data_IF_946017107102
#
_entry.id   IF_946017107102
#
_cell.length_a   1.000
_cell.length_b   1.000
_cell.length_c   1.000
_cell.angle_alpha   90.00
_cell.angle_beta   90.00
_cell.angle_gamma   90.00
#
_symmetry.space_group_name_H-M   'P 1'
#
loop_
_entity.id
_entity.type
_entity.pdbx_description
1 polymer ?
#
# COMPACT_ATOMS: atom_id res chain seq x y z
N UNK A 1 -6.41 -10.03 -17.41
CA UNK A 1 -7.63 -9.01 -16.50
C UNK A 1 -6.07 -8.80 -15.66
N UNK A 2 -5.88 -7.48 -15.38
CA UNK A 2 -5.03 -6.27 -14.56
C UNK A 2 -5.24 -6.64 -12.80
N UNK A 3 -4.27 -7.18 -12.51
CA UNK A 3 -3.63 -7.88 -11.22
C UNK A 3 -2.88 -6.99 -10.56
N UNK A 4 -3.53 -6.11 -9.05
CA UNK A 4 -2.36 -5.78 -8.44
C UNK A 4 -1.84 -6.60 -6.73
N UNK A 5 -0.77 -6.25 -6.60
CA UNK A 5 -0.48 -6.88 -5.54
C UNK A 5 0.17 -5.83 -4.48
N UNK A 6 -0.97 -5.54 -3.28
CA UNK A 6 0.13 -4.46 -2.56
C UNK A 6 1.09 -5.25 -1.70
N UNK A 7 2.23 -4.67 -1.39
CA UNK A 7 3.03 -5.86 -0.36
C UNK A 7 3.41 -4.04 0.31
N UNK A 8 2.62 -4.46 1.95
CA UNK A 8 2.66 -3.95 2.89
C UNK A 8 3.75 -4.06 4.29
N UNK A 9 5.26 -4.08 3.94
CA UNK A 9 6.31 -4.50 4.41
C UNK A 9 6.78 -3.44 5.78
N UNK A 10 6.25 -2.45 5.76
CA UNK A 10 6.31 -1.32 6.80
C UNK A 10 4.91 -0.96 6.40
N UNK A 11 4.13 -1.97 6.87
CA UNK A 11 2.14 -0.87 7.18
C UNK A 11 1.63 -0.64 5.77
N UNK A 12 0.81 0.28 6.15
CA UNK A 12 -0.43 0.88 5.72
C UNK A 12 -1.21 2.01 6.05
N UNK A 13 -0.97 2.90 5.14
CA UNK A 13 -1.68 3.99 5.34
C UNK A 13 -2.53 4.81 4.51
N UNK A 14 -3.53 5.47 4.39
CA UNK A 14 -4.48 5.89 2.92
C UNK A 14 -3.42 6.83 1.78
N UNK A 15 -2.59 7.59 2.79
CA UNK A 15 -1.79 8.25 1.73
C UNK A 15 -0.37 7.65 1.23
N UNK A 16 -0.47 6.26 2.06
CA UNK A 16 0.80 5.74 1.10
C UNK A 16 0.55 4.92 0.15
N UNK A 17 -0.75 4.29 0.36
CA UNK A 17 -1.66 3.80 -0.62
C UNK A 17 -1.58 4.45 -1.74
N UNK A 18 -2.34 5.46 -1.55
CA UNK A 18 -2.43 6.84 -2.94
C UNK A 18 -1.19 7.23 -3.33
N UNK A 19 0.07 7.20 -2.71
CA UNK A 19 1.40 7.56 -2.80
C UNK A 19 1.53 6.21 -3.89
N UNK A 20 1.87 5.48 -3.61
CA UNK A 20 1.75 4.16 -4.09
C UNK A 20 1.19 3.85 -5.74
N UNK A 21 -0.01 4.32 -5.92
CA UNK A 21 -1.07 4.14 -7.21
C UNK A 21 -0.30 5.21 -8.04
N UNK A 22 0.00 6.23 -7.29
CA UNK A 22 0.68 7.68 -8.34
C UNK A 22 2.24 7.39 -8.53
N UNK A 23 3.45 6.54 -8.01
CA UNK A 23 4.43 6.06 -8.40
C UNK A 23 3.75 5.15 -9.42
N UNK A 24 2.88 4.18 -9.59
CA UNK A 24 3.04 3.08 -10.20
C UNK A 24 2.18 4.12 -11.84
N UNK A 25 2.54 5.06 -12.08
CA UNK A 25 1.59 5.98 -13.56
C UNK A 25 0.51 6.15 -13.30
N UNK A 26 -0.58 6.64 -11.98
CA UNK A 26 -1.26 7.23 -11.95
C UNK A 26 -0.96 8.91 -12.22
N UNK A 27 -1.55 9.46 -12.93
CA UNK A 27 -1.47 11.19 -13.72
C UNK A 27 -2.16 11.94 -12.64
N UNK A 28 -1.40 12.81 -11.46
CA UNK A 28 -1.94 13.27 -10.66
C UNK A 28 -2.53 14.45 -10.74
N UNK A 29 -2.61 14.92 -11.89
CA UNK A 29 -3.15 16.05 -12.21
C UNK A 29 -4.89 15.64 -12.51
N UNK A 30 -5.51 14.32 -13.42
CA UNK A 30 -6.71 13.65 -13.37
C UNK A 30 -6.90 13.40 -11.81
N UNK A 31 -6.16 12.38 -10.89
CA UNK A 31 -6.63 12.48 -9.37
C UNK A 31 -7.33 14.16 -9.22
N UNK A 32 -6.09 15.06 -9.22
CA UNK A 32 -6.56 16.46 -8.43
C UNK A 32 -8.26 16.92 -9.26
N UNK A 33 -8.00 16.93 -10.28
CA UNK A 33 -9.66 17.03 -11.41
C UNK A 33 -10.42 16.50 -10.70
N UNK A 34 -10.56 15.03 -10.26
CA UNK A 34 -11.61 14.21 -10.31
C UNK A 34 -12.01 14.42 -8.53
N UNK A 35 -11.06 14.24 -7.70
CA UNK A 35 -11.05 14.96 -6.09
C UNK A 35 -11.48 16.59 -6.14
N UNK A 36 -11.45 17.63 -6.98
CA UNK A 36 -11.93 18.72 -6.90
C UNK A 36 -13.61 18.78 -6.89
N UNK A 37 -13.74 17.76 -7.86
CA UNK A 37 -15.02 17.51 -7.81
C UNK A 37 -15.99 17.60 -6.61
N UNK A 38 -15.88 16.90 -5.67
CA UNK A 38 -15.91 16.87 -4.16
C UNK A 38 -16.57 18.02 -3.83
N UNK A 39 -17.62 18.20 -2.79
CA UNK A 39 -18.29 19.76 -2.73
C UNK A 39 -17.69 19.87 -0.99
N UNK A 40 -16.61 19.85 -0.82
CA UNK A 40 -15.63 20.82 -0.18
C UNK A 40 -14.71 21.44 -0.39
N UNK A 41 -14.52 22.36 0.50
CA UNK A 41 -13.06 22.72 -0.06
C UNK A 41 -12.12 23.28 1.19
N UNK A 42 -11.21 24.01 1.30
CA UNK A 42 -10.45 24.28 2.60
C UNK A 42 -9.20 23.20 2.45
N UNK A 43 -8.73 22.66 0.98
CA UNK A 43 -7.74 21.52 1.09
C UNK A 43 -7.11 22.07 0.07
N UNK A 44 -5.09 21.73 0.02
CA UNK A 44 -4.22 20.96 -1.24
C UNK A 44 -4.35 19.34 -1.51
N UNK A 45 -3.99 18.96 -2.51
CA UNK A 45 -2.89 18.06 -2.55
C UNK A 45 -1.99 17.88 -3.30
N UNK A 46 -0.62 17.69 -2.59
CA UNK A 46 0.46 17.63 -2.97
C UNK A 46 0.98 16.19 -3.22
N UNK A 47 1.89 16.14 -4.51
CA UNK A 47 2.60 14.71 -4.54
C UNK A 47 3.79 14.89 -4.92
N UNK A 48 4.96 14.74 -4.31
CA UNK A 48 6.18 14.87 -3.99
C UNK A 48 7.32 13.43 -4.33
N UNK A 49 8.00 13.37 -4.80
CA UNK A 49 9.34 12.74 -4.82
C UNK A 49 10.03 12.47 -3.76
N UNK A 50 10.20 11.23 -2.44
CA UNK A 50 10.79 11.65 -1.39
C UNK A 50 11.82 10.46 -1.24
N UNK A 51 12.90 10.00 -0.64
CA UNK A 51 13.62 9.32 0.09
C UNK A 51 13.45 9.04 1.36
N UNK A 52 13.36 7.12 1.29
CA UNK A 52 13.58 6.37 2.46
C UNK A 52 14.52 5.42 2.45
N UNK A 53 15.45 5.73 3.27
CA UNK A 53 16.76 4.64 3.55
C UNK A 53 17.40 4.22 1.74
N UNK A 54 17.56 5.40 1.08
CA UNK A 54 17.86 5.37 -0.67
C UNK A 54 17.18 4.86 -1.05
N UNK A 55 15.94 4.35 -1.12
CA UNK A 55 14.65 4.23 -2.06
C UNK A 55 13.64 5.31 -1.65
N UNK A 56 13.62 5.94 -3.57
CA UNK A 56 12.91 6.78 -4.01
C UNK A 56 11.46 5.81 -3.83
N UNK A 57 10.21 6.81 -3.61
CA UNK A 57 9.09 6.76 -3.98
C UNK A 57 8.16 8.04 -3.84
N UNK A 58 7.11 8.05 -4.12
CA UNK A 58 5.95 9.22 -4.01
C UNK A 58 5.33 8.69 -2.40
N UNK A 59 5.67 10.77 -2.00
CA UNK A 59 4.66 11.00 -1.35
C UNK A 59 3.65 11.75 -1.70
N UNK A 60 2.16 11.58 -1.13
CA UNK A 60 0.95 12.20 -1.43
C UNK A 60 0.58 12.40 0.18
N UNK A 61 0.33 14.25 -0.11
CA UNK A 61 -0.21 15.09 1.18
C UNK A 61 -1.66 15.45 0.80
N UNK A 62 -2.31 15.60 1.84
CA UNK A 62 -3.09 16.73 2.54
C UNK A 62 -2.87 17.75 3.20
N UNK A 63 -3.47 19.29 2.49
CA UNK A 63 -3.12 20.02 3.19
C UNK A 63 -4.12 20.78 3.69
N UNK A 64 -4.85 21.25 4.92
CA UNK A 64 -5.98 21.74 5.00
C UNK A 64 -5.44 23.34 5.34
N UNK A 65 -6.57 23.92 4.79
CA UNK A 65 -6.06 25.85 5.23
C UNK A 65 -6.62 26.18 6.73
N UNK A 66 -5.34 26.93 7.01
CA UNK A 66 -5.86 27.39 8.34
C UNK A 66 -4.23 26.34 9.05
N UNK A 67 -3.67 25.31 8.56
CA UNK A 67 -2.26 24.85 9.39
C UNK A 67 -1.23 25.66 9.38
N UNK A 68 -1.45 27.19 8.79
CA UNK A 68 -0.14 27.89 8.10
C UNK A 68 -0.20 29.69 9.49
N UNK A 69 -1.41 29.09 10.53
CA UNK A 69 -1.24 30.34 10.81
C UNK A 69 -0.97 29.98 12.56
N UNK A 70 -0.15 29.72 13.41
CA UNK A 70 0.53 29.78 14.80
C UNK A 70 -0.16 31.53 14.97
N UNK A 71 -0.65 32.59 15.24
CA UNK A 71 -0.91 33.18 16.20
C UNK A 71 -1.97 33.79 16.23
N UNK A 72 -2.76 33.59 17.82
CA UNK A 72 -3.95 34.48 18.34
C UNK A 72 -5.17 34.82 17.01
N UNK A 73 -6.47 34.39 17.75
CA UNK A 73 -7.71 34.44 17.27
C UNK A 73 -8.62 33.06 17.45
N UNK A 74 -9.47 32.98 18.26
CA UNK A 74 -10.58 32.35 18.40
C UNK A 74 -10.96 32.56 17.57
N UNK A 75 -11.02 31.46 16.08
CA UNK A 75 -12.41 30.91 15.74
C UNK A 75 -12.44 29.34 15.55
N UNK A 76 -13.56 28.84 16.11
CA UNK A 76 -13.95 27.62 16.33
C UNK A 76 -14.13 26.80 14.79
N UNK A 77 -13.22 27.23 14.31
CA UNK A 77 -13.40 26.01 13.32
C UNK A 77 -12.56 24.80 13.73
N UNK A 78 -13.63 24.08 14.42
CA UNK A 78 -13.55 22.23 14.69
C UNK A 78 -13.74 21.83 13.39
N UNK A 79 -12.37 21.13 12.80
CA UNK A 79 -12.65 19.96 11.65
C UNK A 79 -13.93 19.60 11.94
N UNK A 80 -15.12 19.67 10.91
CA UNK A 80 -16.83 19.37 11.22
C UNK A 80 -16.10 17.65 11.29
N UNK A 81 -16.57 17.39 12.68
CA UNK A 81 -17.07 15.59 13.14
C UNK A 81 -18.69 15.24 11.86
N UNK A 82 -17.88 14.58 10.73
CA UNK A 82 -18.78 14.25 9.69
C UNK A 82 -19.47 12.67 10.13
N UNK A 83 -20.53 13.15 10.41
CA UNK A 83 -21.58 12.00 9.93
C UNK A 83 -21.29 10.72 8.39
N UNK A 84 -21.30 9.67 8.71
CA UNK A 84 -21.59 8.59 8.01
C UNK A 84 -22.75 9.04 6.65
N UNK A 85 -23.45 9.51 6.83
CA UNK A 85 -24.81 10.82 6.00
C UNK A 85 -24.05 11.33 5.72
N UNK A 86 -23.50 12.45 6.17
CA UNK A 86 -22.58 13.32 5.31
C UNK A 86 -21.50 12.98 4.40
N UNK A 87 -20.92 12.00 4.90
CA UNK A 87 -19.39 11.68 3.88
C UNK A 87 -20.07 11.24 3.12
N UNK A 88 -21.29 10.03 2.65
CA UNK A 88 -21.98 10.20 1.47
C UNK A 88 -22.78 10.78 0.55
N UNK A 89 -23.13 11.98 1.15
CA UNK A 89 -23.28 12.68 -0.01
C UNK A 89 -22.59 13.29 0.00
N UNK A 90 -21.37 13.89 0.42
CA UNK A 90 -20.28 14.84 -0.34
C UNK A 90 -19.62 13.87 -1.69
N UNK A 91 -19.57 11.86 -1.35
CA UNK A 91 -19.22 11.31 -2.47
C UNK A 91 -20.24 11.43 -3.38
N UNK A 92 -21.52 11.74 -3.35
CA UNK A 92 -22.65 11.31 -4.27
C UNK A 92 -22.84 12.48 -5.09
N UNK A 93 -22.59 13.70 -4.43
CA UNK A 93 -22.23 15.01 -5.06
C UNK A 93 -20.55 15.45 -6.34
N UNK A 94 -20.20 14.62 -6.02
CA UNK A 94 -19.27 14.39 -6.65
C UNK A 94 -19.09 13.55 -8.29
N UNK A 95 -18.35 14.19 -9.47
CA UNK A 95 -18.60 13.71 -10.73
C UNK A 95 -17.41 12.32 -10.71
N UNK A 96 -17.74 11.78 -10.21
CA UNK A 96 -16.85 10.41 -9.57
C UNK A 96 -18.23 9.15 -10.49
N UNK A 97 -17.73 7.79 -11.35
CA UNK A 97 -18.52 7.02 -11.59
C UNK A 97 -18.70 6.35 -10.56
N UNK A 98 -19.93 5.74 -10.71
CA UNK A 98 -21.24 4.81 -9.84
C UNK A 98 -20.60 3.98 -9.40
N UNK A 99 -19.25 2.90 -9.51
CA UNK A 99 -18.88 1.81 -9.01
C UNK A 99 -17.53 3.01 -8.04
N UNK A 100 -16.99 3.94 -8.20
CA UNK A 100 -16.03 4.43 -7.24
C UNK A 100 -16.96 5.14 -6.24
N UNK A 101 -18.15 5.58 -6.56
CA UNK A 101 -18.92 6.00 -5.04
C UNK A 101 -19.55 4.74 -4.10
N UNK A 102 -19.83 3.74 -4.79
CA UNK A 102 -20.44 2.69 -4.52
C UNK A 102 -19.42 2.35 -3.35
N UNK A 103 -18.20 2.09 -3.79
CA UNK A 103 -17.31 1.14 -3.05
C UNK A 103 -16.62 2.32 -2.06
N UNK A 104 -16.44 3.41 -2.47
CA UNK A 104 -15.88 4.11 -1.33
C UNK A 104 -16.53 4.70 -0.29
N UNK A 105 -18.20 4.99 -0.80
CA UNK A 105 -19.59 4.86 0.48
C UNK A 105 -19.31 3.17 1.34
N UNK A 106 -19.12 2.25 0.32
CA UNK A 106 -19.26 0.76 1.09
C UNK A 106 -17.84 1.01 2.46
N UNK A 107 -16.67 1.28 2.18
CA UNK A 107 -15.65 1.31 3.39
C UNK A 107 -15.77 2.78 3.80
N UNK A 108 -16.80 3.37 4.18
CA UNK A 108 -17.17 4.39 5.03
C UNK A 108 -18.29 3.75 5.86
N UNK A 109 -19.29 2.78 5.28
CA UNK A 109 -20.27 2.05 6.19
C UNK A 109 -19.32 1.05 7.14
N UNK A 110 -18.68 0.37 6.30
CA UNK A 110 -18.12 -0.59 6.91
C UNK A 110 -16.89 0.25 8.73
N UNK A 111 -16.34 0.95 8.65
CA UNK A 111 -15.98 1.54 9.43
C UNK A 111 -17.02 2.55 10.43
N UNK A 112 -18.02 2.90 9.83
CA UNK A 112 -18.58 3.44 10.63
C UNK A 112 -19.72 2.29 11.59
N UNK A 113 -20.00 1.12 10.64
CA UNK A 113 -20.08 0.01 11.59
C UNK A 113 -18.99 -0.36 13.01
N UNK A 114 -17.87 -0.30 12.81
CA UNK A 114 -16.99 -0.46 13.53
C UNK A 114 -16.62 -0.03 14.66
N UNK A 115 -16.81 1.22 14.61
CA UNK A 115 -16.86 2.70 15.50
C UNK A 115 -18.13 2.94 16.19
N UNK A 116 -18.99 2.38 15.92
CA UNK A 116 -20.37 2.52 16.06
C UNK A 116 -20.13 1.48 17.18
N UNK A 117 -19.76 0.21 17.25
CA UNK A 117 -19.53 -0.99 18.03
C UNK A 117 -18.52 -0.49 18.97
N UNK A 118 -17.31 -0.03 19.06
CA UNK A 118 -16.61 0.63 20.24
C UNK A 118 -17.01 1.51 20.77
N UNK A 119 -17.83 2.24 20.24
CA UNK A 119 -18.95 3.61 20.93
C UNK A 119 -20.13 3.44 21.31
N UNK A 120 -20.56 1.94 21.49
CA UNK A 120 -22.13 1.31 21.38
C UNK A 120 -23.20 2.40 21.24
N UNK A 121 -23.05 2.80 19.90
CA UNK A 121 -23.81 3.78 19.15
C UNK A 121 -24.46 3.17 17.50
N UNK A 122 -25.32 3.18 16.97
CA UNK A 122 -25.85 2.84 15.69
C UNK A 122 -24.93 3.04 14.83
N UNK A 123 -24.37 2.75 13.79
CA UNK A 123 -23.55 3.56 12.44
C UNK A 123 -24.18 5.04 12.05
N UNK A 124 -25.32 5.01 12.11
CA UNK A 124 -25.56 6.29 11.53
C UNK A 124 -25.87 7.50 12.05
N UNK A 125 -25.34 7.12 13.82
CA UNK A 125 -24.86 8.20 14.92
C UNK A 125 -23.79 8.21 15.18
N UNK A 126 -22.63 7.96 14.40
CA UNK A 126 -21.18 7.77 14.77
C UNK A 126 -20.74 8.86 13.82
N UNK A 127 -19.90 9.62 14.63
CA UNK A 127 -19.51 10.78 14.11
C UNK A 127 -18.13 10.59 14.24
N UNK A 128 -17.35 11.05 13.00
CA UNK A 128 -15.67 10.27 12.52
C UNK A 128 -14.71 11.39 13.35
N UNK A 129 -14.39 10.86 14.27
CA UNK A 129 -13.08 11.73 15.42
C UNK A 129 -11.83 12.03 14.08
N UNK A 130 -11.34 10.78 13.76
CA UNK A 130 -10.04 10.44 13.14
C UNK A 130 -10.09 10.41 11.84
N UNK A 131 -11.43 9.40 11.17
CA UNK A 131 -11.66 9.07 9.67
C UNK A 131 -12.77 10.01 8.97
N UNK A 132 -13.33 10.88 9.52
CA UNK A 132 -14.30 11.90 9.19
C UNK A 132 -13.42 13.20 8.35
N UNK A 133 -12.05 13.24 8.74
CA UNK A 133 -11.63 14.45 8.10
C UNK A 133 -11.41 14.50 6.79
N UNK A 134 -11.28 15.38 6.15
CA UNK A 134 -10.44 15.59 4.97
C UNK A 134 -9.85 14.48 4.33
N UNK A 135 -9.16 14.73 4.79
CA UNK A 135 -7.44 14.09 4.48
C UNK A 135 -8.04 12.15 3.84
N UNK A 136 -8.93 11.56 5.01
CA UNK A 136 -9.13 10.02 5.41
C UNK A 136 -10.12 10.10 4.26
N UNK A 137 -11.45 11.72 3.79
CA UNK A 137 -11.98 10.87 2.65
C UNK A 137 -11.13 11.12 1.25
N UNK A 138 -10.61 11.66 1.08
CA UNK A 138 -9.48 12.00 -0.03
C UNK A 138 -8.64 11.08 -0.17
N UNK A 139 -8.23 10.23 0.83
CA UNK A 139 -7.63 8.84 0.90
C UNK A 139 -7.93 7.88 0.27
N UNK A 140 -9.50 7.51 0.49
CA UNK A 140 -10.23 6.55 0.44
C UNK A 140 -10.97 6.94 -1.35
N UNK A 141 -11.31 7.87 -1.16
CA UNK A 141 -11.90 8.45 -2.36
C UNK A 141 -11.29 8.14 -4.11
N UNK A 142 -9.82 8.64 -3.83
CA UNK A 142 -9.10 8.94 -4.43
C UNK A 142 -7.99 7.47 -4.80
N UNK A 143 -7.89 6.60 -3.66
CA UNK A 143 -7.49 5.24 -3.96
C UNK A 143 -8.62 4.43 -4.58
N UNK A 144 -9.62 4.33 -4.39
CA UNK A 144 -10.93 3.58 -5.51
C UNK A 144 -10.65 4.21 -6.50
N UNK A 145 -10.90 5.52 -6.55
CA UNK A 145 -10.84 6.33 -8.57
C UNK A 145 -9.19 6.06 -9.05
N UNK A 146 -8.37 6.21 -8.21
CA UNK A 146 -6.66 5.22 -8.57
C UNK A 146 -6.71 4.01 -9.08
N UNK A 147 -7.19 3.28 -8.28
CA UNK A 147 -7.33 1.87 -9.18
C UNK A 147 -8.47 1.24 -10.01
N UNK A 148 -9.57 2.15 -10.48
CA UNK A 148 -10.05 2.29 -11.35
C UNK A 148 -9.71 2.84 -12.75
N UNK A 149 -8.88 3.97 -12.64
CA UNK A 149 -8.46 4.78 -13.77
C UNK A 149 -7.46 3.79 -14.35
N UNK A 150 -6.47 2.94 -13.64
CA UNK A 150 -5.54 2.57 -13.28
C UNK A 150 -5.43 0.71 -14.40
N UNK A 151 -7.29 0.90 -14.25
CA UNK A 151 -7.42 -0.75 -14.76
C UNK A 151 -7.45 -1.57 -13.32
N UNK A 152 -6.51 -1.61 -12.75
CA UNK A 152 -7.16 -2.68 -11.71
C UNK A 152 -8.06 -3.52 -11.38
N UNK A 153 -8.17 -4.53 -12.00
CA UNK A 153 -9.84 -5.14 -11.55
C UNK A 153 -9.36 -6.75 -10.06
N UNK A 154 -7.94 -6.54 -10.28
CA UNK A 154 -8.25 -7.61 -8.99
C UNK A 154 -7.08 -6.98 -7.95
N UNK A 155 -7.06 -7.44 -6.86
CA UNK A 155 -6.16 -6.05 -5.29
C UNK A 155 -5.88 -7.91 -4.55
N UNK A 156 -4.81 -7.88 -4.68
CA UNK A 156 -4.22 -8.96 -3.17
C UNK A 156 -3.06 -8.31 -2.31
N UNK A 157 -3.39 -8.33 -0.97
CA UNK A 157 -3.05 -7.62 -0.18
C UNK A 157 -1.76 -8.83 0.60
N UNK A 158 -0.72 -8.22 1.09
CA UNK A 158 -0.04 -9.22 1.69
C UNK A 158 -0.64 -9.40 3.19
N UNK A 159 0.11 -10.19 4.63
CA UNK A 159 -0.18 -10.36 5.67
C UNK A 159 0.20 -8.78 5.99
N UNK A 160 -0.22 -7.86 7.08
CA UNK A 160 -0.61 -7.01 7.61
C UNK A 160 0.10 -6.27 8.81
N UNK A 161 1.29 -6.34 8.78
CA UNK A 161 2.49 -5.34 9.97
C UNK A 161 1.62 -5.14 11.19
N UNK A 162 1.08 -5.30 11.89
CA UNK A 162 0.86 -4.76 12.94
C UNK A 162 2.11 -4.24 13.80
N UNK A 163 1.89 -3.18 14.31
CA UNK A 163 2.75 -2.49 15.68
C UNK A 163 2.55 -2.64 16.85
N UNK A 164 2.89 -2.39 17.72
CA UNK A 164 2.96 -2.01 19.68
C UNK A 164 3.48 -1.07 20.17
N UNK A 165 2.39 -0.64 21.53
CA UNK A 165 2.40 0.47 21.92
C UNK A 165 1.34 1.20 22.51
N UNK A 166 1.46 2.46 22.24
CA UNK A 166 0.68 3.67 22.51
C UNK A 166 0.64 4.73 21.85
N UNK A 167 -0.54 5.44 21.09
CA UNK A 167 -0.70 6.53 20.71
C UNK A 167 -1.35 7.36 21.02
N UNK A 168 -1.36 8.77 21.33
CA UNK A 168 -2.19 9.67 21.77
C UNK A 168 -3.16 10.08 20.57
N UNK A 169 -4.36 9.93 20.86
CA UNK A 169 -5.54 10.29 19.91
C UNK A 169 -6.51 11.56 20.83
N UNK A 170 -7.60 11.84 20.09
CA UNK A 170 -9.06 12.48 20.96
C UNK A 170 -9.18 11.98 21.95
N UNK A 171 -9.04 10.50 21.87
CA UNK A 171 -10.01 9.75 22.98
C UNK A 171 -9.16 9.55 24.72
N UNK A 172 -7.52 10.36 23.86
CA UNK A 172 -6.33 9.68 25.16
C UNK A 172 -5.39 9.14 24.52
N UNK A 173 -5.27 8.46 25.81
CA UNK A 173 -3.94 7.37 24.88
C UNK A 173 -4.41 5.86 24.70
N UNK A 174 -4.63 5.72 23.60
CA UNK A 174 -5.04 4.33 23.34
C UNK A 174 -3.84 3.46 22.76
N UNK A 175 -3.80 1.93 23.06
CA UNK A 175 -3.06 0.76 22.81
C UNK A 175 -3.34 1.01 20.74
N UNK A 176 -1.51 0.51 20.56
CA UNK A 176 -1.13 -0.09 18.85
C UNK A 176 -1.74 -1.48 18.88
N UNK A 177 -2.52 -1.65 17.93
CA UNK A 177 -3.02 -1.42 16.89
C UNK A 177 -4.13 -0.55 17.75
N UNK A 178 -4.86 0.23 17.43
CA UNK A 178 -6.14 0.98 17.53
C UNK A 178 -6.89 -0.39 17.55
N UNK A 179 -8.27 -0.17 18.81
CA UNK A 179 -9.54 -0.60 18.56
C UNK A 179 -10.39 -0.81 16.85
N UNK A 180 -10.02 0.39 16.72
CA UNK A 180 -11.02 0.44 15.17
C UNK A 180 -10.09 -0.14 14.52
N UNK A 181 -8.62 -0.16 13.95
CA UNK A 181 -7.72 -1.25 12.75
C UNK A 181 -8.30 -2.65 13.53
N UNK A 182 -8.00 -3.20 14.87
CA UNK A 182 -7.66 -4.26 14.98
C UNK A 182 -9.32 -4.98 14.85
N UNK A 183 -10.58 -4.13 14.81
CA UNK A 183 -11.88 -4.77 14.36
C UNK A 183 -12.21 -4.89 12.54
N UNK A 184 -11.81 -4.28 12.12
CA UNK A 184 -11.51 -3.90 10.84
C UNK A 184 -10.80 -5.24 9.98
N UNK A 185 -9.41 -5.61 10.51
CA UNK A 185 -8.88 -6.61 10.00
C UNK A 185 -9.03 -8.02 11.18
N UNK A 186 -10.27 -8.19 11.53
CA UNK A 186 -11.03 -9.77 11.67
C UNK A 186 -10.76 -10.41 10.86
N UNK A 187 -10.33 -11.31 10.47
CA UNK A 187 -10.12 -12.55 9.59
C UNK A 187 -9.52 -12.30 8.37
N UNK A 188 -8.38 -11.28 8.93
CA UNK A 188 -7.02 -10.74 7.93
C UNK A 188 -6.30 -11.41 8.67
N UNK A 189 -5.02 -11.72 7.76
CA UNK A 189 -3.68 -12.32 8.46
C UNK A 189 -3.00 -11.31 8.60
N UNK A 190 -2.52 -11.56 9.77
CA UNK A 190 -1.30 -9.99 10.62
C UNK A 190 -0.03 -10.90 10.56
N UNK A 191 1.31 -9.91 10.86
CA UNK A 191 2.21 -9.91 11.37
C UNK A 191 2.87 -9.11 12.17
N UNK A 192 3.52 -9.85 13.35
CA UNK A 192 4.36 -8.54 14.14
C UNK A 192 5.38 -7.57 13.86
N UNK A 193 4.97 -6.52 13.47
CA UNK A 193 6.11 -5.72 12.85
C UNK A 193 7.73 -5.39 13.35
N UNK A 194 7.19 -5.87 14.87
CA UNK A 194 8.47 -5.70 16.07
C UNK A 194 8.73 -4.12 15.92
N UNK A 195 7.43 -3.12 15.83
CA UNK A 195 7.84 -1.88 15.69
C UNK A 195 6.94 -1.01 16.98
N UNK A 196 7.21 -0.16 17.69
CA UNK A 196 6.74 0.28 18.79
C UNK A 196 6.37 1.29 18.08
N UNK A 197 5.32 1.15 17.08
CA UNK A 197 4.54 2.42 16.35
C UNK A 197 3.46 1.83 15.59
N UNK A 198 1.85 3.05 15.48
CA UNK A 198 1.26 2.36 14.36
C UNK A 198 1.82 2.34 12.96
N UNK A 199 1.81 0.90 12.58
CA UNK A 199 1.97 0.93 11.72
C UNK A 199 1.08 0.58 10.44
N UNK A 200 -0.31 0.42 10.71
CA UNK A 200 -1.69 -0.27 10.11
C UNK A 200 -2.66 1.26 10.46
N UNK A 201 -2.87 1.87 9.64
CA UNK A 201 -3.88 3.06 10.19
C UNK A 201 -5.54 2.77 10.08
N UNK A 202 -6.75 3.32 10.79
CA UNK A 202 -7.37 2.67 10.39
C UNK A 202 -8.25 2.66 9.13
N UNK A 203 -7.72 3.74 8.42
CA UNK A 203 -8.16 4.32 6.89
C UNK A 203 -7.38 3.33 5.98
N UNK A 204 -6.04 3.23 6.71
CA UNK A 204 -5.47 2.00 5.55
C UNK A 204 -5.71 0.56 5.84
N UNK A 205 -6.48 0.24 7.04
CA UNK A 205 -7.36 -1.49 7.71
C UNK A 205 -8.48 -0.85 6.55
N UNK A 206 -9.33 -0.16 6.42
CA UNK A 206 -10.54 -0.26 6.07
C UNK A 206 -10.37 -0.14 4.50
N UNK A 207 -9.30 0.58 4.02
CA UNK A 207 -8.82 0.45 2.73
C UNK A 207 -8.59 -1.00 1.98
N UNK A 208 -8.15 -1.37 2.75
CA UNK A 208 -6.84 -3.29 2.49
C UNK A 208 -8.78 -4.22 2.48
N UNK A 209 -9.29 -3.81 3.68
CA UNK A 209 -10.25 -4.97 4.12
C UNK A 209 -11.53 -4.51 2.85
N UNK A 210 -11.92 -3.34 2.49
CA UNK A 210 -12.73 -3.00 1.40
C UNK A 210 -12.61 -3.38 -0.12
N UNK A 211 -11.51 -3.38 -0.30
CA UNK A 211 -10.83 -3.21 -1.58
C UNK A 211 -10.10 -4.60 -1.77
N UNK A 212 -9.55 -5.23 -1.06
CA UNK A 212 -8.60 -6.65 -1.31
C UNK A 212 -9.82 -8.00 -1.57
N UNK A 213 -9.21 -8.07 -2.64
CA UNK A 213 -9.88 -9.71 -3.41
C UNK A 213 -9.55 -10.89 -2.36
N UNK A 214 -8.49 -10.92 -1.84
CA UNK A 214 -7.57 -11.80 -1.35
C UNK A 214 -6.28 -11.69 -0.43
N UNK A 215 -5.66 -12.13 0.55
CA UNK A 215 -5.02 -11.86 1.28
C UNK A 215 -3.90 -13.10 1.31
N UNK A 216 -2.52 -12.61 1.00
CA UNK A 216 -1.37 -14.10 0.74
C UNK A 216 -0.49 -13.13 0.15
N UNK A 217 0.25 -14.32 -0.23
CA UNK A 217 1.70 -14.22 -0.78
C UNK A 217 1.77 -13.48 -2.17
N UNK A 218 2.63 -12.90 -2.81
CA UNK A 218 2.45 -12.37 -4.52
C UNK A 218 2.30 -13.42 -4.79
N UNK A 219 1.06 -13.22 -6.11
CA UNK A 219 0.60 -14.22 -6.78
C UNK A 219 1.96 -14.23 -8.13
N UNK A 220 1.46 -15.58 -8.78
CA UNK A 220 2.49 -15.48 -9.69
C UNK A 220 1.92 -15.03 -10.88
N UNK A 221 2.36 -13.82 -11.68
CA UNK A 221 2.00 -12.48 -12.52
C UNK A 221 3.39 -12.20 -13.61
N UNK A 222 3.07 -11.32 -14.28
CA UNK A 222 4.15 -10.71 -15.31
C UNK A 222 3.98 -9.34 -14.31
N UNK A 223 4.78 -9.01 -14.07
CA UNK A 223 5.26 -7.39 -13.21
C UNK A 223 5.51 -6.23 -14.63
N UNK A 224 4.79 -5.24 -14.51
CA UNK A 224 4.25 -4.05 -15.74
C UNK A 224 4.61 -2.90 -14.96
N UNK A 225 4.17 -2.97 -13.89
CA UNK A 225 4.36 -1.75 -13.15
C UNK A 225 4.70 -1.87 -11.38
N UNK A 226 5.90 -0.96 -10.82
CA UNK A 226 6.43 -1.24 -9.51
C UNK A 226 6.05 0.33 -9.04
N UNK A 227 5.24 0.61 -7.93
CA UNK A 227 4.87 1.75 -7.59
C UNK A 227 5.26 1.87 -5.96
N UNK A 228 5.81 2.36 -5.71
CA UNK A 228 6.14 3.17 -4.07
C UNK A 228 6.01 4.32 -2.92
N UNK A 229 4.92 4.42 -2.42
CA UNK A 229 4.28 5.27 -1.38
C UNK A 229 4.87 5.52 -0.01
N UNK A 230 5.11 6.71 -0.25
CA UNK A 230 6.19 6.50 1.37
C UNK A 230 5.20 7.51 2.58
N UNK A 231 5.35 6.93 3.90
CA UNK A 231 4.88 6.65 4.90
C UNK A 231 5.55 8.12 5.63
N UNK A 232 5.15 9.09 6.69
CA UNK A 232 5.05 10.00 7.18
C UNK A 232 6.32 10.05 8.08
N UNK A 233 6.24 8.59 8.68
CA UNK A 233 7.47 8.63 9.52
C UNK A 233 8.67 8.23 9.55
N UNK A 234 9.37 7.93 9.94
CA UNK A 234 10.97 6.89 9.79
C UNK A 234 11.17 5.49 10.71
N UNK A 235 11.36 5.00 10.09
CA UNK A 235 11.50 3.56 10.81
C UNK A 235 12.70 3.41 11.37
N UNK A 236 13.53 2.86 12.24
CA UNK A 236 14.81 2.26 12.50
C UNK A 236 15.39 1.49 11.74
N UNK A 237 15.03 0.62 11.29
CA UNK A 237 15.18 -0.49 10.85
C UNK A 237 15.07 -0.61 9.18
N UNK A 238 14.01 -0.13 8.92
CA UNK A 238 13.47 -0.31 7.49
C UNK A 238 13.01 1.02 6.62
N UNK A 239 13.15 0.83 5.41
CA UNK A 239 12.50 2.19 4.65
C UNK A 239 10.88 2.30 4.82
N UNK A 240 10.19 3.31 4.97
CA UNK A 240 8.74 3.60 5.79
C UNK A 240 7.95 3.75 4.18
N UNK A 241 7.96 2.33 3.55
CA UNK A 241 7.46 2.53 2.36
C UNK A 241 6.11 1.68 2.33
N UNK A 242 5.39 1.68 1.53
CA UNK A 242 4.35 0.77 0.69
C UNK A 242 4.72 0.32 -0.41
N UNK A 243 5.05 -1.25 -1.24
CA UNK A 243 5.35 -1.10 -2.55
C UNK A 243 3.79 -1.64 -2.92
N UNK A 244 3.49 -1.16 -4.34
CA UNK A 244 2.32 -1.92 -5.28
C UNK A 244 2.94 -2.47 -6.52
N UNK A 245 2.59 -3.56 -7.15
CA UNK A 245 2.88 -4.21 -8.27
C UNK A 245 1.67 -4.61 -8.91
N UNK A 246 2.07 -3.96 -10.27
CA UNK A 246 0.59 -4.74 -10.83
C UNK A 246 0.91 -5.28 -12.46
N UNK A 247 0.29 -5.84 -12.88
CA UNK A 247 0.33 -6.80 -13.85
C UNK A 247 -0.86 -7.71 -14.50
N UNK A 248 -0.35 -8.71 -15.13
CA UNK A 248 -1.11 -9.68 -15.60
C UNK A 248 -0.57 -11.10 -15.13
N UNK A 249 -1.95 -11.83 -15.06
CA UNK A 249 -1.43 -13.36 -14.58
C UNK A 249 -0.74 -14.05 -15.94
N UNK A 250 0.04 -14.91 -15.83
CA UNK A 250 0.52 -15.51 -16.83
C UNK A 250 -0.91 -16.27 -18.24
N UNK A 251 -0.94 -15.35 -18.63
CA UNK A 251 -1.20 -15.60 -19.75
C UNK A 251 -0.22 -16.35 -20.87
N UNK A 252 -0.14 -17.98 -21.31
CA UNK A 252 -0.12 -18.71 -22.07
C UNK A 252 -0.60 -17.84 -23.42
N UNK A 253 -0.12 -17.01 -23.92
CA UNK A 253 -0.32 -16.59 -25.46
C UNK A 253 -0.43 -17.77 -26.59
N UNK A 254 -1.43 -18.07 -26.81
CA UNK A 254 -1.46 -19.61 -28.26
C UNK A 254 -0.76 -19.18 -28.74
N UNK A 255 -0.41 -17.78 -29.54
CA UNK A 255 -0.13 -17.50 -30.45
C UNK A 255 1.44 -16.70 -30.82
N UNK A 256 2.16 -17.23 -30.14
CA UNK A 256 3.68 -16.85 -30.32
C UNK A 256 4.49 -17.97 -30.67
N UNK A 257 4.02 -19.17 -30.90
CA UNK A 257 5.01 -20.49 -31.48
C UNK A 257 4.96 -20.23 -32.88
N UNK A 258 4.37 -19.41 -33.66
CA UNK A 258 4.48 -19.38 -34.84
C UNK A 258 5.54 -18.26 -35.53
N UNK A 259 6.49 -17.91 -34.61
CA UNK A 259 7.94 -16.76 -35.22
C UNK A 259 8.76 -17.19 -35.32
N UNK A 260 9.43 -18.43 -34.76
CA UNK A 260 10.53 -18.44 -34.77
C UNK A 260 11.01 -19.80 -35.79
N UNK A 261 10.15 -20.49 -36.90
CA UNK A 261 10.42 -21.28 -37.59
C UNK A 261 10.67 -21.13 -39.24
N UNK A 262 11.95 -19.93 -39.19
CA UNK A 262 12.14 -19.44 -40.32
C UNK A 262 13.96 -18.47 -40.27
N UNK A 263 14.75 -19.17 -39.72
CA UNK A 263 16.09 -18.84 -40.15
C UNK A 263 17.26 -19.80 -39.82
N UNK A 264 17.44 -20.66 -41.53
CA UNK A 264 19.18 -20.86 -41.43
C UNK A 264 19.50 -21.83 -40.84
N UNK A 265 19.70 -22.63 -41.47
CA UNK A 265 20.49 -23.77 -41.53
C UNK A 265 21.87 -23.45 -41.85
N UNK A 266 22.38 -22.92 -41.30
CA UNK A 266 24.06 -22.41 -41.25
C UNK A 266 25.22 -23.62 -40.52
N UNK A 267 25.86 -24.04 -42.02
CA UNK A 267 26.94 -25.21 -41.58
C UNK A 267 27.82 -25.04 -40.73
N UNK A 268 28.34 -25.46 -39.84
CA UNK A 268 29.27 -25.71 -39.29
C UNK A 268 30.27 -26.57 -39.84
N UNK A 269 31.58 -26.26 -39.96
CA UNK A 269 32.29 -27.41 -40.57
C UNK A 269 33.24 -27.85 -39.42
N UNK A 270 33.33 -28.78 -39.53
CA UNK A 270 34.17 -29.25 -38.48
C UNK A 270 35.62 -29.01 -38.73
N UNK A 271 36.75 -28.54 -37.89
CA UNK A 271 38.18 -28.17 -38.77
C UNK A 271 39.13 -29.17 -37.47
N UNK A 272 39.70 -30.06 -37.55
CA UNK A 272 40.56 -31.09 -37.51
C UNK A 272 41.45 -30.61 -36.53
N UNK A 273 41.54 -31.61 -35.36
CA UNK A 273 42.71 -31.74 -34.82
C UNK A 273 43.90 -31.20 -34.85
N UNK A 274 45.26 -30.69 -33.40
CA UNK A 274 46.41 -31.09 -33.70
C UNK A 274 46.74 -31.19 -31.91
N UNK A 275 46.98 -31.68 -32.04
CA UNK A 275 47.93 -32.70 -30.50
C UNK A 275 49.50 -31.69 -30.56
N UNK A 276 49.66 -31.64 -29.52
CA UNK A 276 50.82 -31.06 -29.04
C UNK A 276 50.94 -31.28 -27.39
N UNK A 277 52.16 -32.99 -27.07
CA UNK A 277 52.50 -33.12 -25.91
C UNK A 277 53.06 -32.17 -24.74
N UNK A 278 53.05 -32.51 -23.17
CA UNK A 278 53.85 -31.86 -22.20
C UNK A 278 53.25 -31.53 -20.94
N UNK A 279 53.32 -32.79 -20.91
CA UNK A 279 54.42 -33.12 -19.22
C UNK A 279 54.18 -32.24 -17.46
N UNK A 280 54.48 -33.15 -16.95
CA UNK A 280 54.92 -33.09 -15.87
C UNK A 280 53.96 -32.04 -14.53
N UNK A 281 53.82 -32.24 -13.62
CA UNK A 281 53.57 -31.77 -12.29
C UNK A 281 52.48 -32.10 -11.36
N UNK A 282 53.01 -33.26 -10.22
CA UNK A 282 52.55 -33.83 -9.52
C UNK A 282 52.36 -32.60 -7.88
N UNK A 283 51.03 -32.41 -7.26
CA UNK A 283 50.62 -31.90 -5.95
C UNK A 283 49.81 -32.36 -5.16
N UNK A 284 49.95 -33.20 -4.63
CA UNK A 284 48.84 -33.79 -2.90
C UNK A 284 49.05 -32.28 -2.44
N UNK A 285 47.33 -32.36 -1.87
CA UNK A 285 47.10 -31.79 -1.05
C UNK A 285 45.77 -32.35 -0.57
N UNK A 286 45.60 -33.01 0.99
CA UNK A 286 44.03 -33.59 1.59
C UNK A 286 43.13 -32.46 1.84
N UNK A 287 42.10 -33.08 1.80
CA UNK A 287 40.45 -32.28 2.26
C UNK A 287 41.05 -32.19 3.86
N UNK A 288 40.30 -30.84 4.38
CA UNK A 288 39.89 -30.64 5.26
C UNK A 288 38.92 -30.52 6.11
N UNK A 289 38.27 -30.97 7.37
CA UNK A 289 37.63 -31.60 8.01
C UNK A 289 36.92 -30.43 8.10
N UNK A 290 35.41 -30.48 8.67
CA UNK A 290 34.22 -29.22 8.97
C UNK A 290 34.15 -29.58 10.88
N UNK A 291 34.09 -28.04 10.90
CA UNK A 291 33.91 -27.48 12.38
C UNK A 291 32.94 -27.53 12.56
N UNK A 292 32.34 -28.29 14.00
CA UNK A 292 30.86 -28.75 14.73
C UNK A 292 31.09 -27.67 15.65
N UNK A 293 29.77 -26.80 15.65
CA UNK A 293 29.98 -25.55 16.57
C UNK A 293 28.64 -26.39 17.77
N UNK A 294 29.09 -26.41 18.68
CA UNK A 294 28.30 -26.79 19.94
C UNK A 294 27.41 -25.75 20.60
N UNK A 295 26.39 -25.82 21.46
CA UNK A 295 26.06 -24.07 22.08
C UNK A 295 25.99 -24.45 23.75
N UNK A 296 27.20 -23.45 24.50
CA UNK A 296 26.99 -23.22 25.59
C UNK A 296 25.83 -23.23 26.14
N UNK A 297 25.36 -23.53 27.27
CA UNK A 297 24.05 -23.19 27.98
C UNK A 297 24.39 -22.08 28.85
N UNK A 298 23.20 -22.23 29.79
CA UNK A 298 22.96 -20.64 31.07
C UNK A 298 23.64 -20.87 32.36
N UNK A 299 23.64 -19.90 32.59
CA UNK A 299 22.21 -19.62 33.57
C UNK A 299 21.57 -18.57 33.31
#
# INVERSE_FOLDING_TARGET
MKTAYLDCFSGLSGDMFLGSLLDAGLSFDKLKQSLQTLPFHGYEIESKREMRKQISGTRFKVHLDGSHHEKHGHSNHHPENRGLKAINEVIDRGDLTDSVKKKSMAIFESLARVEGRIHNLPPDQVHFHEVGAVDSIIDIVGTVYALETLGIKRLLVSPLPLGSGFVKTAHGRIPVPAPATLALLNGVPILDSGVQQEMVTPTGAALATGLADAFGPLPPMVIQHVGYGVGSRELPDRPNLLRISSGCGFCTHPDEEKSTRGAGSGDWETGSEKSLNGNHGSGNHRPGHPLSFQPTGSP
#
